data_IF_438428477039
#
_entry.id   IF_438428477039
#
_cell.length_a   1.000
_cell.length_b   1.000
_cell.length_c   1.000
_cell.angle_alpha   90.00
_cell.angle_beta   90.00
_cell.angle_gamma   90.00
#
_symmetry.space_group_name_H-M   'P 1'
#
loop_
_entity.id
_entity.type
_entity.pdbx_description
1 polymer ?
#
# COMPACT_ATOMS: atom_id res chain seq x y z
N UNK A 1 8.00 -18.48 -7.41
CA UNK A 1 6.41 -19.18 -7.02
C UNK A 1 6.75 -18.56 -5.75
N UNK A 2 7.32 -19.06 -4.42
CA UNK A 2 6.70 -19.11 -2.99
C UNK A 2 6.69 -17.39 -2.75
N UNK A 3 7.38 -16.42 -3.26
CA UNK A 3 7.49 -15.18 -3.07
C UNK A 3 5.91 -14.30 -3.40
N UNK A 4 6.15 -14.87 -4.71
CA UNK A 4 4.10 -14.12 -5.50
C UNK A 4 3.50 -14.77 -5.02
N UNK A 5 3.41 -15.59 -3.95
CA UNK A 5 1.91 -16.14 -2.99
C UNK A 5 2.06 -15.27 -1.87
N UNK A 6 2.95 -15.41 -0.99
CA UNK A 6 3.39 -13.99 -0.27
C UNK A 6 2.57 -12.97 -0.44
N UNK A 7 2.98 -11.85 -1.53
CA UNK A 7 2.82 -10.95 -1.57
C UNK A 7 1.05 -10.58 -1.72
N UNK A 8 0.50 -11.95 -2.80
CA UNK A 8 -0.56 -11.66 -3.00
C UNK A 8 -1.37 -11.54 -1.58
N UNK A 9 -1.60 -12.58 -0.87
CA UNK A 9 -2.51 -12.93 0.54
C UNK A 9 -1.93 -11.52 1.43
N UNK A 10 -1.08 -10.96 1.29
CA UNK A 10 -0.58 -9.64 2.26
C UNK A 10 -1.25 -8.47 1.67
N UNK A 11 -1.19 -8.54 0.21
CA UNK A 11 -2.37 -7.44 -0.87
C UNK A 11 -3.41 -7.48 -0.45
N UNK A 12 -4.06 -8.78 -0.50
CA UNK A 12 -5.42 -8.96 -0.34
C UNK A 12 -5.58 -8.20 0.59
N UNK A 13 -5.36 -8.47 2.00
CA UNK A 13 -5.24 -7.85 3.37
C UNK A 13 -5.25 -6.33 3.23
N UNK A 14 -4.29 -5.27 2.30
CA UNK A 14 -4.50 -4.12 2.26
C UNK A 14 -5.66 -3.56 1.10
N UNK A 15 -6.03 -4.62 0.34
CA UNK A 15 -7.38 -4.64 -0.27
C UNK A 15 -8.69 -4.37 0.63
N UNK A 16 -8.92 -5.62 1.68
CA UNK A 16 -10.19 -5.40 2.46
C UNK A 16 -10.15 -4.22 3.58
N UNK A 17 -8.73 -3.81 3.73
CA UNK A 17 -8.74 -2.56 5.18
C UNK A 17 -8.81 -1.55 3.43
N UNK A 18 -8.94 -1.28 2.68
CA UNK A 18 -8.76 -0.38 1.34
C UNK A 18 -10.58 -0.21 1.36
N UNK A 19 -10.98 -1.39 1.23
CA UNK A 19 -12.40 -1.71 0.87
C UNK A 19 -13.58 -1.14 2.25
N UNK A 20 -12.46 -1.35 3.41
CA UNK A 20 -13.36 -1.07 4.68
C UNK A 20 -13.44 0.82 5.01
N UNK A 21 -12.09 1.68 4.39
CA UNK A 21 -11.85 2.69 4.02
C UNK A 21 -13.02 3.20 3.34
N UNK A 22 -13.23 2.55 2.16
CA UNK A 22 -13.69 2.95 1.07
C UNK A 22 -15.48 3.00 1.74
N UNK A 23 -16.24 1.74 2.27
CA UNK A 23 -17.19 2.32 3.16
C UNK A 23 -17.45 3.20 4.02
N UNK A 24 -16.50 3.86 4.71
CA UNK A 24 -16.23 5.04 5.47
C UNK A 24 -16.17 6.02 5.30
N UNK A 25 -15.96 6.27 3.53
CA UNK A 25 -16.09 7.15 2.84
C UNK A 25 -14.53 8.30 2.86
N UNK A 26 -13.75 7.59 3.07
CA UNK A 26 -12.00 7.20 2.92
C UNK A 26 -11.55 7.22 1.54
N UNK A 27 -10.51 7.63 1.06
CA UNK A 27 -9.93 7.09 0.09
C UNK A 27 -9.27 5.49 -0.09
N UNK A 28 -9.64 4.66 -0.77
CA UNK A 28 -9.15 2.90 -0.74
C UNK A 28 -8.01 3.17 -0.48
N UNK A 29 -7.27 4.10 -0.51
CA UNK A 29 -5.22 3.81 0.08
C UNK A 29 -5.33 3.52 1.45
N UNK A 30 -4.63 2.28 1.67
CA UNK A 30 -4.64 1.25 2.76
C UNK A 30 -3.43 0.43 2.85
N UNK A 31 -2.33 0.31 4.00
CA UNK A 31 -1.52 -0.54 3.56
C UNK A 31 -1.52 -1.22 5.40
N UNK A 32 -0.71 -2.35 4.75
CA UNK A 32 -0.11 -3.41 5.92
C UNK A 32 1.28 -3.00 5.98
N UNK A 33 2.18 -3.15 7.24
CA UNK A 33 3.43 -3.46 7.69
C UNK A 33 3.56 -4.61 7.98
N UNK A 34 4.29 -5.68 6.74
CA UNK A 34 4.53 -6.75 7.64
C UNK A 34 6.48 -7.05 8.05
N UNK A 35 6.64 -7.67 9.19
CA UNK A 35 7.96 -7.90 9.39
C UNK A 35 8.54 -9.12 8.55
N UNK A 36 9.15 -8.38 7.63
CA UNK A 36 9.35 -10.17 7.02
C UNK A 36 10.07 -10.80 7.73
N UNK A 37 11.30 -10.96 8.48
CA UNK A 37 11.63 -12.14 9.05
C UNK A 37 10.97 -13.28 9.35
N UNK A 38 9.78 -12.91 10.59
CA UNK A 38 8.86 -13.58 10.71
C UNK A 38 7.45 -13.94 9.91
N UNK A 39 7.41 -12.91 8.90
CA UNK A 39 5.65 -12.56 8.00
C UNK A 39 4.76 -12.73 8.91
N UNK A 40 4.97 -11.51 10.15
CA UNK A 40 3.75 -11.22 10.92
C UNK A 40 3.20 -9.73 10.16
N UNK A 41 2.09 -9.23 9.83
CA UNK A 41 1.60 -8.35 10.07
C UNK A 41 2.14 -7.54 11.78
N UNK A 42 2.92 -6.06 11.62
CA UNK A 42 2.87 -5.64 13.00
C UNK A 42 2.45 -3.98 13.00
N UNK A 43 1.71 -4.04 11.82
CA UNK A 43 1.07 -2.58 11.78
C UNK A 43 0.09 -2.20 10.50
N UNK A 44 -0.88 -1.51 10.46
CA UNK A 44 -1.61 -1.24 9.27
C UNK A 44 -1.93 0.05 9.12
N UNK A 45 -2.24 0.66 8.28
CA UNK A 45 -3.26 2.17 7.95
C UNK A 45 -3.82 2.04 6.63
N UNK A 46 -4.85 3.41 6.98
CA UNK A 46 -5.69 3.87 5.61
C UNK A 46 -5.52 5.56 5.76
N UNK A 47 -5.80 5.69 4.50
CA UNK A 47 -6.20 7.40 4.15
C UNK A 47 -6.78 7.93 5.53
N UNK A 48 -6.50 8.96 5.98
CA UNK A 48 -7.51 9.25 7.34
C UNK A 48 -7.55 10.85 7.16
N UNK A 49 -7.38 11.65 6.32
CA UNK A 49 -7.15 12.54 5.25
C UNK A 49 -8.88 13.84 6.04
N UNK A 50 -9.97 12.77 5.96
CA UNK A 50 -11.44 13.55 5.74
C UNK A 50 -11.19 13.71 7.53
N UNK A 51 -10.87 12.79 7.98
CA UNK A 51 -11.21 12.61 9.81
C UNK A 51 -10.76 13.99 10.25
N UNK A 52 -8.70 13.58 9.84
CA UNK A 52 -7.84 14.61 10.63
C UNK A 52 -8.38 15.91 10.08
N UNK A 53 -8.59 15.86 8.94
CA UNK A 53 -8.63 17.85 8.78
C UNK A 53 -7.33 18.10 7.86
N UNK A 54 -6.42 17.28 7.49
CA UNK A 54 -5.21 17.25 7.34
C UNK A 54 -4.55 16.73 5.63
N UNK A 55 -4.09 17.22 4.70
CA UNK A 55 -3.12 16.61 3.76
C UNK A 55 -2.22 15.69 3.50
N UNK A 56 -2.16 15.53 4.66
CA UNK A 56 -0.87 14.94 5.32
C UNK A 56 -1.13 13.01 5.85
N UNK A 57 -2.43 12.86 6.88
CA UNK A 57 -2.89 11.75 7.38
C UNK A 57 -3.32 11.17 6.20
N UNK A 58 -1.77 10.11 5.43
CA UNK A 58 -2.07 8.97 4.69
C UNK A 58 -2.21 7.77 5.30
N UNK A 59 -1.91 6.61 4.93
CA UNK A 59 -1.83 5.31 5.27
C UNK A 59 -1.09 4.89 5.98
N UNK A 60 0.19 5.03 5.31
CA UNK A 60 1.97 5.11 6.03
C UNK A 60 2.02 5.65 6.74
N UNK A 61 1.63 6.96 7.29
CA UNK A 61 1.97 7.62 8.79
C UNK A 61 1.11 7.24 9.77
N UNK A 62 -0.06 6.69 9.21
CA UNK A 62 -0.52 5.80 10.42
C UNK A 62 -0.26 4.69 10.92
N UNK A 63 0.54 3.63 10.29
CA UNK A 63 1.08 2.46 10.61
C UNK A 63 2.70 2.65 11.30
N UNK A 64 3.09 4.27 10.28
CA UNK A 64 3.95 4.11 10.82
C UNK A 64 3.84 4.98 12.57
N UNK A 65 3.16 5.74 12.75
CA UNK A 65 3.07 5.76 14.11
C UNK A 65 2.60 4.42 15.24
N UNK A 66 1.54 3.50 14.34
CA UNK A 66 1.26 2.52 15.53
C UNK A 66 2.94 1.83 15.51
N UNK A 67 3.72 1.93 14.77
CA UNK A 67 4.95 1.18 14.82
C UNK A 67 5.97 1.69 16.19
N UNK A 68 5.40 3.37 16.04
CA UNK A 68 6.32 4.31 16.97
C UNK A 68 5.61 3.90 18.06
N UNK A 69 4.49 3.67 18.84
CA UNK A 69 4.00 3.51 19.80
C UNK A 69 4.70 2.17 20.75
N UNK A 70 5.39 1.22 19.57
CA UNK A 70 5.79 -0.15 20.40
C UNK A 70 7.31 -0.39 20.24
N UNK A 71 8.28 0.54 19.11
CA UNK A 71 9.21 0.40 19.00
C UNK A 71 9.97 1.95 19.51
N UNK A 72 10.58 1.83 20.40
CA UNK A 72 11.37 3.16 20.77
C UNK A 72 12.17 3.79 19.86
N UNK A 73 12.26 5.11 19.87
CA UNK A 73 12.18 5.99 18.86
C UNK A 73 14.08 5.77 18.69
N UNK A 74 15.10 4.88 19.34
CA UNK A 74 16.38 4.46 18.74
C UNK A 74 16.38 3.67 17.83
N UNK A 75 15.21 2.79 17.78
CA UNK A 75 15.79 1.22 17.36
C UNK A 75 14.50 0.97 16.24
N UNK A 76 14.03 2.62 15.87
CA UNK A 76 12.90 2.42 14.70
C UNK A 76 13.53 2.04 13.49
N UNK A 77 14.86 2.70 13.06
CA UNK A 77 15.59 2.46 11.54
C UNK A 77 15.74 1.27 11.49
N UNK A 78 16.39 0.35 12.52
CA UNK A 78 16.52 -0.93 12.26
C UNK A 78 15.54 -2.02 12.22
N UNK A 79 14.73 -1.22 12.71
CA UNK A 79 13.23 -2.31 12.73
C UNK A 79 12.66 -1.83 11.01
N UNK A 80 12.78 -1.13 10.83
CA UNK A 80 12.10 -0.61 9.47
C UNK A 80 12.46 -1.52 8.39
N UNK A 81 14.29 -1.60 8.44
CA UNK A 81 15.24 -2.05 7.47
C UNK A 81 14.37 -3.90 7.29
N UNK A 82 13.98 -4.69 8.57
CA UNK A 82 12.96 -5.75 7.88
C UNK A 82 11.49 -5.67 7.64
N UNK A 83 11.26 -4.18 7.61
CA UNK A 83 9.81 -3.95 7.24
C UNK A 83 9.66 -4.40 5.05
N UNK A 84 8.36 -4.96 5.14
CA UNK A 84 8.11 -5.29 3.78
C UNK A 84 6.53 -4.47 4.00
N UNK A 85 6.07 -2.76 3.74
CA UNK A 85 5.11 -2.91 3.20
C UNK A 85 4.44 -2.89 1.81
N UNK A 86 3.22 -3.50 2.24
CA UNK A 86 2.25 -3.97 1.27
C UNK A 86 0.84 -2.71 1.05
N UNK A 87 0.87 -1.95 0.05
CA UNK A 87 -0.11 -0.72 0.14
C UNK A 87 -1.00 -1.04 -1.33
N UNK A 88 -1.97 -0.38 -0.90
CA UNK A 88 -3.03 -0.85 -2.46
C UNK A 88 -2.87 0.09 -3.55
N UNK A 89 -2.15 1.77 -3.45
CA UNK A 89 -1.53 2.45 -4.20
C UNK A 89 -0.50 2.90 -4.18
N UNK A 90 0.59 2.92 -5.40
CA UNK A 90 1.74 3.57 -4.89
C UNK A 90 1.81 4.33 -4.19
N UNK A 91 3.03 4.32 -2.88
CA UNK A 91 3.10 5.67 -2.16
C UNK A 91 3.53 6.86 -2.64
N UNK A 92 2.89 7.83 -2.60
CA UNK A 92 3.20 9.77 -2.99
C UNK A 92 4.41 10.08 -2.41
N UNK A 93 5.10 10.66 -3.36
CA UNK A 93 6.28 11.67 -2.87
C UNK A 93 6.66 11.66 -1.48
N UNK A 94 5.85 12.27 -0.87
CA UNK A 94 5.65 12.57 0.62
C UNK A 94 6.14 11.28 1.21
N UNK A 95 4.97 10.04 1.20
CA UNK A 95 5.27 9.11 2.43
C UNK A 95 6.78 8.05 1.59
N UNK A 96 6.70 8.12 0.41
CA UNK A 96 7.96 8.07 -0.26
C UNK A 96 9.06 8.24 0.18
N UNK A 97 9.35 9.82 0.33
CA UNK A 97 10.44 10.19 1.09
C UNK A 97 10.33 9.95 2.61
N UNK A 98 9.14 9.96 3.52
CA UNK A 98 9.05 9.27 4.98
C UNK A 98 9.92 7.96 4.93
N UNK A 99 8.86 6.87 4.01
CA UNK A 99 10.04 5.62 3.98
C UNK A 99 10.96 5.68 3.97
N UNK A 100 11.88 6.47 3.23
CA UNK A 100 12.92 6.34 2.83
C UNK A 100 14.11 6.59 3.55
N UNK A 101 13.62 7.95 4.49
CA UNK A 101 14.08 8.40 5.59
C UNK A 101 14.08 7.39 6.87
N UNK A 102 13.33 6.91 6.46
CA UNK A 102 12.86 5.77 7.85
C UNK A 102 13.67 4.24 7.68
N UNK A 103 13.91 3.82 6.41
CA UNK A 103 15.12 3.02 5.88
C UNK A 103 14.23 1.61 5.76
N UNK A 104 13.00 1.80 5.07
CA UNK A 104 11.81 0.90 4.84
C UNK A 104 12.99 -0.36 3.71
N UNK A 105 12.84 -1.53 3.92
CA UNK A 105 13.40 -2.51 3.61
C UNK A 105 13.00 -2.43 1.95
N UNK A 106 11.70 -2.93 1.94
CA UNK A 106 10.64 -3.13 0.75
C UNK A 106 9.35 -2.25 0.58
N UNK A 107 9.13 -2.55 -0.40
CA UNK A 107 7.68 -1.91 -0.59
C UNK A 107 6.88 -2.92 -1.95
N UNK A 108 5.71 -3.17 -1.69
CA UNK A 108 4.66 -3.76 -2.75
C UNK A 108 3.45 -3.05 -2.35
N UNK A 109 3.11 -2.88 -3.81
CA UNK A 109 2.19 -1.90 -4.11
C UNK A 109 1.23 -2.45 -5.21
N UNK A 110 -0.16 -2.15 -5.52
CA UNK A 110 -0.85 -2.35 -6.15
C UNK A 110 -0.78 -1.80 -7.59
N UNK A 111 -2.04 -0.50 -7.77
CA UNK A 111 -1.81 0.63 -8.64
C UNK A 111 -0.89 1.70 -8.81
N UNK A 112 -0.49 1.95 -9.59
CA UNK A 112 0.48 3.22 -9.93
C UNK A 112 -0.47 4.62 -9.13
N UNK A 113 0.38 5.58 -9.10
CA UNK A 113 0.01 6.91 -8.25
C UNK A 113 -0.09 7.59 -9.53
N UNK A 114 -0.71 8.15 -10.56
CA UNK A 114 -0.91 9.22 -11.52
C UNK A 114 -0.58 10.45 -11.30
N UNK A 115 -1.15 10.36 -10.53
CA UNK A 115 -0.60 11.98 -9.61
C UNK A 115 0.58 12.76 -9.13
N UNK A 116 0.49 11.32 -7.66
CA UNK A 116 1.81 11.84 -7.00
C UNK A 116 2.56 11.07 -6.94
N UNK A 117 2.79 9.79 -7.55
CA UNK A 117 3.81 8.73 -7.37
C UNK A 117 5.26 8.98 -6.96
N UNK A 118 5.25 8.36 -5.99
CA UNK A 118 7.22 9.24 -5.82
C UNK A 118 7.87 7.70 -5.63
N UNK A 119 7.84 6.32 -6.37
CA UNK A 119 8.17 4.98 -6.99
C UNK A 119 8.28 4.56 -7.93
N UNK A 120 7.94 5.83 -8.99
CA UNK A 120 7.98 5.35 -10.48
C UNK A 120 7.71 6.00 -11.26
N UNK A 121 6.30 6.76 -10.60
CA UNK A 121 5.17 6.85 -11.33
C UNK A 121 5.06 8.82 -11.89
N UNK A 122 6.03 9.50 -10.99
CA UNK A 122 5.97 10.76 -11.13
C UNK A 122 7.50 10.65 -11.11
N UNK A 123 7.89 10.63 -9.81
CA UNK A 123 9.52 10.94 -9.24
C UNK A 123 9.80 9.22 -8.78
N UNK A 124 10.91 9.07 -9.09
CA UNK A 124 11.76 8.08 -8.10
C UNK A 124 12.55 8.03 -6.52
N UNK A 125 11.58 8.41 -5.82
CA UNK A 125 12.05 9.01 -4.37
C UNK A 125 13.14 7.87 -3.58
N UNK A 126 12.62 6.88 -3.96
CA UNK A 126 13.10 5.77 -3.25
C UNK A 126 14.46 5.05 -4.21
N UNK A 127 14.71 5.62 -4.60
CA UNK A 127 15.98 5.63 -5.64
C UNK A 127 17.11 6.86 -5.98
N UNK A 128 16.50 8.41 -5.58
CA UNK A 128 16.95 9.37 -5.39
C UNK A 128 18.62 9.76 -4.93
N UNK A 129 18.84 10.41 -4.88
CA UNK A 129 20.59 10.78 -4.46
C UNK A 129 20.03 12.80 -3.43
N UNK A 130 19.14 12.70 -3.28
CA UNK A 130 19.07 14.39 -2.79
C UNK A 130 18.01 13.97 -1.11
N UNK A 131 17.16 12.28 -1.14
CA UNK A 131 16.70 12.31 0.04
C UNK A 131 17.34 11.11 0.73
N UNK A 132 17.44 11.77 1.98
CA UNK A 132 18.40 11.15 3.01
C UNK A 132 17.87 9.63 3.51
N UNK A 133 18.36 8.51 3.31
CA UNK A 133 18.45 7.11 3.68
C UNK A 133 18.47 6.25 2.53
N UNK A 134 18.65 4.66 2.80
CA UNK A 134 19.23 3.59 1.62
C UNK A 134 17.75 4.00 0.91
N UNK A 135 18.25 3.35 -0.85
CA UNK A 135 17.36 2.92 -1.53
C UNK A 135 16.86 2.17 -1.30
N UNK A 136 15.37 2.16 -1.37
CA UNK A 136 14.77 0.80 -1.57
C UNK A 136 14.14 -0.11 -2.28
N UNK A 137 13.48 -0.91 -3.14
CA UNK A 137 12.84 -2.02 -4.08
C UNK A 137 11.37 -1.61 -4.14
N UNK A 138 10.46 -1.07 -5.26
CA UNK A 138 9.34 -1.19 -4.81
C UNK A 138 8.90 -1.83 -6.01
N UNK A 139 8.03 -2.97 -5.62
CA UNK A 139 7.36 -3.91 -6.33
C UNK A 139 5.96 -3.06 -7.06
N UNK A 140 5.53 -3.16 -7.96
CA UNK A 140 4.20 -2.83 -8.55
C UNK A 140 3.18 -4.03 -9.32
N UNK A 141 2.45 -3.33 -9.12
CA UNK A 141 1.38 -4.40 -9.64
C UNK A 141 0.42 -5.39 -9.28
N UNK A 142 1.14 -6.04 -8.07
CA UNK A 142 0.26 -6.54 -7.13
C UNK A 142 -0.92 -6.49 -6.88
N UNK A 143 -2.31 -7.22 -7.60
CA UNK A 143 -3.64 -7.00 -7.24
C UNK A 143 -3.98 -5.85 -7.41
N UNK A 144 -3.52 -5.16 -9.11
CA UNK A 144 -3.47 -3.89 -9.21
C UNK A 144 -4.88 -3.72 -9.74
N UNK A 145 -5.34 -4.37 -10.56
CA UNK A 145 -6.57 -4.09 -10.83
C UNK A 145 -7.84 -4.00 -9.84
N UNK A 146 -7.92 -5.21 -9.10
CA UNK A 146 -8.40 -4.53 -7.71
C UNK A 146 -8.30 -3.22 -7.14
N UNK A 147 -7.48 -2.58 -6.88
CA UNK A 147 -6.75 -1.23 -6.48
C UNK A 147 -7.52 -0.48 -7.29
N UNK A 148 -7.33 -0.62 -8.27
CA UNK A 148 -7.98 0.32 -9.53
C UNK A 148 -9.41 0.13 -9.44
N UNK A 149 -9.70 -0.52 -9.23
CA UNK A 149 -11.48 -0.88 -8.99
C UNK A 149 -11.92 -0.03 -7.52
N UNK A 150 -11.17 -0.09 -6.88
CA UNK A 150 -11.58 0.24 -5.55
C UNK A 150 -11.67 1.63 -5.38
N UNK A 151 -10.14 2.61 -6.28
CA UNK A 151 -9.91 3.65 -6.84
C UNK A 151 -11.64 4.45 -7.48
N UNK A 152 -11.91 3.45 -8.45
CA UNK A 152 -12.82 3.92 -9.40
C UNK A 152 -14.38 4.17 -8.72
N UNK A 153 -14.52 3.32 -7.95
CA UNK A 153 -15.72 3.34 -7.15
C UNK A 153 -15.84 4.71 -5.94
N UNK A 154 -14.84 4.54 -5.44
CA UNK A 154 -14.26 6.18 -4.60
C UNK A 154 -14.84 7.22 -5.95
N UNK A 155 -14.11 7.48 -7.05
CA UNK A 155 -14.52 8.67 -7.26
C UNK A 155 -15.85 8.69 -8.42
N UNK A 156 -16.86 7.77 -8.38
CA UNK A 156 -18.16 7.57 -8.75
C UNK A 156 -19.22 7.72 -7.52
N UNK A 157 -18.54 7.31 -6.68
CA UNK A 157 -19.40 8.21 -4.86
C UNK A 157 -19.15 9.56 -4.95
N UNK A 158 -20.18 10.15 -5.14
CA UNK A 158 -19.77 11.82 -4.73
C UNK A 158 -19.64 12.09 -3.78
N UNK A 159 -18.41 12.99 -3.35
CA UNK A 159 -18.05 13.05 -2.18
C UNK A 159 -18.77 14.49 -1.74
N UNK A 160 -19.71 14.14 -0.75
CA UNK A 160 -20.90 14.95 -0.09
C UNK A 160 -20.53 16.49 0.56
N UNK A 161 -19.12 15.82 1.20
CA UNK A 161 -17.99 17.12 1.84
C UNK A 161 -17.47 17.97 0.97
N UNK A 162 -18.01 17.83 -0.55
CA UNK A 162 -17.21 18.82 -1.45
C UNK A 162 -17.29 20.38 -0.78
N UNK A 163 -16.49 21.24 -0.79
CA UNK A 163 -17.91 22.53 -0.52
C UNK A 163 -18.63 22.97 -1.76
N UNK A 164 -18.50 22.20 -2.62
CA UNK A 164 -19.42 22.81 -4.41
C UNK A 164 -19.14 21.16 -4.74
N UNK A 165 -20.43 20.55 -4.71
CA UNK A 165 -20.86 18.97 -5.52
C UNK A 165 -20.51 19.54 -6.70
N UNK A 166 -19.65 19.61 -7.59
CA UNK A 166 -19.69 19.45 -9.01
C UNK A 166 -20.34 18.16 -9.78
N UNK A 167 -21.17 18.74 -10.32
CA UNK A 167 -22.62 17.97 -11.36
C UNK A 167 -21.16 17.51 -11.94
N UNK A 168 -21.25 15.86 -11.67
CA UNK A 168 -20.31 15.00 -12.52
C UNK A 168 -21.21 13.98 -13.03
N UNK A 169 -21.64 14.13 -14.39
CA UNK A 169 -22.05 13.38 -15.11
C UNK A 169 -22.05 11.86 -15.32
N UNK A 170 -23.70 11.49 -15.77
CA UNK A 170 -23.27 10.05 -15.71
C UNK A 170 -21.80 9.03 -16.10
N UNK A 171 -21.15 9.27 -14.81
CA UNK A 171 -19.69 8.28 -15.11
C UNK A 171 -19.81 6.49 -14.96
N UNK A 172 -20.36 5.89 -15.88
CA UNK A 172 -20.49 4.67 -16.03
C UNK A 172 -19.28 4.23 -15.56
N UNK A 173 -19.11 3.27 -14.75
CA UNK A 173 -17.98 2.28 -14.17
C UNK A 173 -17.46 1.41 -14.90
N UNK A 174 -16.75 1.94 -15.29
CA UNK A 174 -15.88 1.34 -16.30
C UNK A 174 -15.07 -0.49 -15.30
N UNK A 175 -15.23 -1.53 -15.72
CA UNK A 175 -14.94 -2.76 -14.82
C UNK A 175 -13.94 -3.58 -16.07
N UNK A 176 -13.55 -3.68 -17.08
CA UNK A 176 -13.14 -4.25 -18.29
C UNK A 176 -12.10 -3.70 -18.37
N UNK A 177 -11.41 -2.28 -18.67
CA UNK A 177 -10.48 -1.91 -19.33
C UNK A 177 -9.69 -1.30 -18.14
N UNK A 178 -7.83 -1.82 -18.30
CA UNK A 178 -7.69 -0.97 -17.51
C UNK A 178 -6.05 -0.73 -17.74
N UNK A 179 -5.85 0.57 -18.08
CA UNK A 179 -4.43 0.84 -18.48
C UNK A 179 -3.32 -0.29 -19.06
N UNK A 180 -2.35 0.10 -19.42
CA UNK A 180 -1.31 -0.81 -19.64
C UNK A 180 -0.60 -0.40 -18.17
N UNK A 181 0.64 -0.92 -17.54
CA UNK A 181 1.48 -1.11 -16.86
C UNK A 181 3.09 -1.22 -17.18
N UNK A 182 3.55 0.52 -17.46
CA UNK A 182 4.83 -0.11 -18.14
C UNK A 182 5.43 -0.21 -16.56
N UNK A 183 6.31 -1.39 -16.74
CA UNK A 183 6.94 -1.66 -15.20
C UNK A 183 8.10 -1.56 -15.67
N UNK A 184 9.03 -0.70 -16.55
CA UNK A 184 10.23 -0.47 -16.92
C UNK A 184 10.40 1.17 -15.80
N UNK A 185 9.00 1.60 -15.30
CA UNK A 185 9.34 2.70 -14.94
C UNK A 185 9.23 2.42 -13.33
N UNK A 186 9.39 0.86 -13.20
CA UNK A 186 9.25 0.83 -11.61
C UNK A 186 10.84 0.08 -10.78
N UNK A 187 11.28 -0.92 -12.15
CA UNK A 187 12.10 -1.21 -12.09
C UNK A 187 12.93 -2.06 -13.15
N UNK A 188 13.57 -2.99 -12.75
CA UNK A 188 14.42 -3.71 -13.85
C UNK A 188 14.40 -5.05 -14.30
N UNK A 189 14.49 -5.78 -15.22
CA UNK A 189 13.36 -6.89 -15.72
C UNK A 189 14.37 -7.72 -14.74
N UNK A 190 15.75 -8.32 -13.64
CA UNK A 190 16.00 -8.87 -13.66
C UNK A 190 15.45 -8.93 -12.02
N UNK A 191 15.27 -7.70 -11.50
CA UNK A 191 14.32 -7.66 -10.01
C UNK A 191 12.64 -7.80 -9.90
N UNK A 192 12.58 -8.02 -11.68
CA UNK A 192 10.94 -8.19 -11.65
C UNK A 192 10.96 -9.80 -11.65
N UNK A 193 11.75 -10.79 -11.97
CA UNK A 193 11.73 -11.97 -12.50
C UNK A 193 12.42 -12.57 -11.12
N UNK A 194 13.44 -11.89 -10.29
CA UNK A 194 13.60 -12.64 -8.88
C UNK A 194 12.36 -12.61 -7.96
N UNK A 195 11.84 -11.59 -8.10
CA UNK A 195 10.37 -11.61 -7.08
C UNK A 195 9.31 -12.17 -7.12
N UNK A 196 9.30 -12.16 -8.81
CA UNK A 196 7.68 -12.83 -9.53
C UNK A 196 8.04 -13.96 -9.66
N UNK A 197 9.12 -14.44 -10.63
CA UNK A 197 9.70 -15.34 -10.89
C UNK A 197 9.56 -15.72 -12.51
N UNK A 198 10.41 -16.74 -13.44
CA UNK A 198 10.54 -16.18 -14.67
C UNK A 198 9.28 -16.96 -15.34
N UNK A 199 8.64 -17.62 -15.07
CA UNK A 199 7.27 -17.68 -15.11
C UNK A 199 6.24 -16.63 -16.01
N UNK A 200 6.21 -15.66 -15.32
CA UNK A 200 5.62 -14.01 -15.72
C UNK A 200 6.44 -13.30 -15.84
N UNK A 201 7.48 -13.46 -16.47
CA UNK A 201 8.38 -12.27 -17.93
C UNK A 201 7.73 -11.78 -19.22
N UNK A 202 6.92 -12.69 -19.78
CA UNK A 202 6.57 -12.00 -20.54
C UNK A 202 5.59 -10.88 -20.33
N UNK A 203 4.94 -10.68 -18.96
CA UNK A 203 3.72 -10.15 -18.40
C UNK A 203 4.92 -8.47 -18.48
N UNK A 204 6.39 -8.21 -18.17
CA UNK A 204 6.95 -7.40 -18.27
C UNK A 204 7.27 -6.48 -19.31
N UNK A 205 7.36 -7.14 -20.27
CA UNK A 205 7.68 -6.95 -21.76
C UNK A 205 6.32 -6.65 -22.33
N UNK A 206 4.95 -7.13 -21.81
CA UNK A 206 3.98 -7.07 -23.06
C UNK A 206 3.38 -5.80 -22.14
N UNK A 207 3.50 -5.50 -21.14
CA UNK A 207 3.12 -4.50 -20.09
C UNK A 207 1.93 -4.87 -19.97
N UNK A 208 1.62 -6.04 -19.75
CA UNK A 208 0.56 -6.66 -18.70
C UNK A 208 0.33 -7.01 -17.36
N UNK A 209 -1.09 -7.18 -17.16
CA UNK A 209 -0.78 -7.62 -15.49
C UNK A 209 -0.58 -8.74 -15.36
N UNK A 210 0.26 -9.66 -14.37
CA UNK A 210 0.33 -10.68 -14.18
C UNK A 210 -0.68 -11.70 -13.27
N UNK A 211 -2.03 -10.43 -13.10
CA UNK A 211 -3.29 -11.67 -11.95
C UNK A 211 -3.78 -11.81 -13.12
N UNK A 212 -4.60 -13.02 -13.19
CA UNK A 212 -5.56 -13.02 -14.46
C UNK A 212 -7.09 -13.03 -14.20
N UNK A 213 -7.56 -12.98 -12.69
CA UNK A 213 -8.69 -12.75 -12.37
C UNK A 213 -8.59 -11.64 -11.02
N UNK A 214 -9.80 -11.04 -11.49
CA UNK A 214 -10.51 -9.94 -10.31
C UNK A 214 -10.92 -10.62 -9.03
N UNK A 215 -10.62 -10.17 -8.24
CA UNK A 215 -11.27 -10.60 -6.76
C UNK A 215 -12.29 -9.86 -6.11
N UNK A 216 -13.70 -10.13 -6.87
CA UNK A 216 -14.63 -9.15 -7.11
C UNK A 216 -15.25 -9.56 -5.50
N UNK A 217 -15.26 -10.53 -4.52
CA UNK A 217 -16.02 -10.93 -3.55
C UNK A 217 -14.69 -9.78 -2.41
N UNK A 218 -13.67 -9.74 -2.90
CA UNK A 218 -12.89 -8.52 -1.77
C UNK A 218 -13.14 -7.29 -1.90
N UNK A 219 -13.57 -6.91 -3.03
CA UNK A 219 -13.93 -5.35 -3.40
C UNK A 219 -15.14 -5.04 -3.39
N UNK A 220 -15.89 -5.87 -3.48
CA UNK A 220 -17.51 -5.83 -3.83
C UNK A 220 -18.22 -6.24 -2.45
N UNK A 221 -17.38 -6.81 -1.08
CA UNK A 221 -18.56 -7.48 -0.71
C UNK A 221 -17.43 -6.01 0.82
N UNK A 222 -18.38 -6.12 2.08
CA UNK A 222 -18.29 -5.19 2.92
C UNK A 222 -17.05 -6.31 3.87
N UNK A 223 -16.16 -5.00 4.16
CA UNK A 223 -14.80 -5.85 4.86
C UNK A 223 -15.20 -5.64 6.95
N UNK A 224 -16.25 -6.15 7.23
CA UNK A 224 -16.80 -5.49 8.64
C UNK A 224 -15.66 -6.23 9.40
N UNK A 225 -14.91 -7.06 9.65
CA UNK A 225 -14.20 -7.69 10.69
C UNK A 225 -12.85 -7.58 10.74
N UNK A 226 -12.15 -6.47 9.36
CA UNK A 226 -11.12 -6.11 9.12
C UNK A 226 -9.92 -5.75 10.19
N UNK A 227 -10.58 -4.81 10.89
CA UNK A 227 -9.97 -4.53 11.93
C UNK A 227 -9.55 -5.02 12.85
N UNK A 228 -10.66 -6.51 13.54
CA UNK A 228 -10.41 -6.71 14.85
C UNK A 228 -9.73 -7.85 14.12
N UNK A 229 -9.35 -8.56 12.59
CA UNK A 229 -8.69 -9.23 12.55
C UNK A 229 -6.80 -8.61 12.57
N UNK A 230 -6.77 -7.50 11.90
CA UNK A 230 -5.29 -6.63 12.05
C UNK A 230 -4.93 -6.72 13.41
N UNK A 231 -5.48 -6.04 14.04
CA UNK A 231 -5.29 -5.93 15.91
C UNK A 231 -5.32 -7.53 15.98
N UNK A 232 -5.89 -8.71 15.85
CA UNK A 232 -5.65 -10.02 16.07
C UNK A 232 -3.96 -10.53 15.82
N UNK A 233 -3.89 -10.19 14.86
CA UNK A 233 -2.56 -10.37 13.72
C UNK A 233 -1.35 -9.71 14.35
N UNK A 234 -1.54 -8.44 14.33
CA UNK A 234 -0.66 -7.48 15.38
C UNK A 234 -0.28 -7.96 16.77
N UNK A 235 -1.31 -8.11 17.70
CA UNK A 235 -0.82 -8.28 18.89
C UNK A 235 -0.10 -10.09 18.93
N UNK A 236 -0.41 -10.87 18.02
CA UNK A 236 0.29 -11.74 17.66
C UNK A 236 1.55 -12.08 17.40
N UNK A 237 1.84 -11.09 16.40
CA UNK A 237 3.04 -11.09 16.01
C UNK A 237 3.89 -11.25 17.33
N UNK A 238 3.29 -10.77 18.81
CA UNK A 238 4.87 -10.96 19.77
C UNK A 238 5.73 -9.96 19.88
N UNK A 239 6.01 -9.21 18.80
CA UNK A 239 6.94 -7.66 18.81
C UNK A 239 6.45 -6.36 19.63
N UNK A 240 4.88 -6.72 20.10
CA UNK A 240 4.13 -5.59 20.84
C UNK A 240 5.07 -5.92 22.28
N UNK A 241 6.36 -5.33 22.41
CA UNK A 241 7.18 -5.31 23.90
C UNK A 241 5.46 -4.68 24.32
N UNK A 242 5.04 -4.98 25.74
CA UNK A 242 4.76 -4.06 26.66
C UNK A 242 5.26 -3.29 27.21
N UNK A 243 5.05 -1.57 26.65
CA UNK A 243 5.82 -1.09 27.81
C UNK A 243 5.98 -0.75 28.52
N UNK A 244 6.32 -1.91 29.77
CA UNK A 244 6.20 -1.39 30.78
C UNK A 244 7.73 -0.96 31.13
N UNK A 245 7.99 0.45 30.98
CA UNK A 245 8.92 1.55 31.41
C UNK A 245 8.80 2.49 30.43
N UNK A 246 8.12 3.39 30.23
CA UNK A 246 8.29 4.58 30.62
C UNK A 246 7.87 5.67 31.87
N UNK A 247 9.04 5.27 32.39
CA UNK A 247 9.09 6.21 33.91
C UNK A 247 9.72 7.34 32.96
N UNK A 248 9.03 8.24 33.16
CA UNK A 248 9.78 9.72 33.63
C UNK A 248 8.36 10.79 33.66
#
# INVERSE_FOLDING_TARGET
MVLANVHLRHMETSLRLGRYALDRGETPVACIFVHTPTDRIVAYGMNDTNRSLTGVAHAEFMGIDQIREFVGSFELADFFEDITLYVTVEPCIMCASALKQLGIGKVVFGAGNERFGGNGTVLRINSDTCTIGRSYVSFPGVLRREAIMLLRYFYVKSNERAPKPRTKGERSLDKNNFPPINWQDYLERDAFVNEFGQDKEEHYYNETDWTEDILWDVIDKPQFTVIEELEAARHASGLWFKNKKIKH
#
